data_IF_881169726173
#
_entry.id   IF_881169726173
#
_cell.length_a   1.000
_cell.length_b   1.000
_cell.length_c   1.000
_cell.angle_alpha   90.00
_cell.angle_beta   90.00
_cell.angle_gamma   90.00
#
_symmetry.space_group_name_H-M   'P 1'
#
loop_
_entity.id
_entity.type
_entity.pdbx_description
1 polymer ?
#
# COMPACT_ATOMS: atom_id res chain seq x y z
N UNK A 1 5.54 -10.42 8.04
CA UNK A 1 5.40 -11.33 6.78
C UNK A 1 4.56 -12.53 7.45
N UNK A 2 3.08 -12.75 7.07
CA UNK A 2 2.66 -13.60 7.93
C UNK A 2 1.89 -14.45 6.17
N UNK A 3 1.89 -15.67 6.44
CA UNK A 3 1.04 -16.61 5.45
C UNK A 3 -0.11 -16.69 5.72
N UNK A 4 -0.94 -16.04 4.50
CA UNK A 4 -2.46 -16.50 4.15
C UNK A 4 -3.04 -17.45 3.12
N UNK A 5 -4.00 -17.77 3.15
CA UNK A 5 -4.66 -17.96 2.52
C UNK A 5 -4.45 -17.73 1.17
N UNK A 6 -4.19 -16.50 0.55
CA UNK A 6 -4.08 -16.16 -0.30
C UNK A 6 -2.70 -15.12 -1.43
N UNK A 7 -1.69 -15.74 0.00
CA UNK A 7 -0.53 -15.26 -0.26
C UNK A 7 0.01 -15.25 1.12
N UNK A 8 1.50 -14.51 0.91
CA UNK A 8 2.25 -13.67 1.86
C UNK A 8 1.47 -12.02 1.90
N UNK A 9 1.42 -11.77 3.16
CA UNK A 9 1.04 -10.39 3.91
C UNK A 9 1.98 -9.75 4.56
N UNK A 10 2.45 -8.88 4.20
CA UNK A 10 3.07 -7.74 4.87
C UNK A 10 2.60 -6.37 5.33
N UNK A 11 1.91 -6.14 6.54
CA UNK A 11 1.42 -5.11 6.94
C UNK A 11 2.54 -3.87 7.56
N UNK A 12 1.65 -2.72 7.61
CA UNK A 12 2.49 -1.40 8.23
C UNK A 12 1.88 -0.73 8.29
N UNK A 13 2.18 0.29 9.06
CA UNK A 13 1.65 0.85 10.07
C UNK A 13 1.31 2.39 9.07
N UNK A 14 -0.20 2.98 9.17
CA UNK A 14 -0.56 3.70 8.44
C UNK A 14 0.36 5.47 9.13
N UNK A 15 0.41 5.68 10.57
CA UNK A 15 1.11 6.29 11.12
C UNK A 15 2.52 6.77 10.52
N UNK A 16 3.49 5.50 10.65
CA UNK A 16 4.99 5.29 10.02
C UNK A 16 4.98 5.74 8.16
N UNK A 17 4.00 5.39 7.46
CA UNK A 17 3.37 5.81 6.23
C UNK A 17 3.29 7.11 5.87
N UNK A 18 2.32 7.50 6.55
CA UNK A 18 1.64 8.63 6.18
C UNK A 18 2.14 9.68 7.16
N UNK A 19 2.48 9.69 8.42
CA UNK A 19 2.60 10.49 9.46
C UNK A 19 1.72 11.22 10.09
N UNK A 20 0.96 12.69 9.82
CA UNK A 20 0.20 13.77 9.79
C UNK A 20 -0.54 13.29 8.85
N UNK A 21 -0.19 13.30 7.89
CA UNK A 21 -1.05 13.49 6.23
C UNK A 21 -2.38 12.48 6.37
N UNK A 22 -3.34 12.51 6.19
CA UNK A 22 -4.21 11.52 5.98
C UNK A 22 -4.06 10.31 4.52
N UNK A 23 -3.36 10.65 3.38
CA UNK A 23 -3.15 9.83 2.40
C UNK A 23 -1.76 10.64 1.56
N UNK A 24 -1.04 11.21 1.86
CA UNK A 24 0.27 11.55 1.23
C UNK A 24 1.29 10.90 2.15
N UNK A 25 2.12 10.05 1.30
CA UNK A 25 3.10 9.52 2.10
C UNK A 25 3.79 10.06 2.64
N UNK A 26 5.16 10.31 3.61
CA UNK A 26 6.41 10.88 3.98
C UNK A 26 7.59 10.70 3.11
N UNK A 27 8.19 11.32 2.73
CA UNK A 27 9.54 11.17 1.89
C UNK A 27 10.31 9.88 2.61
N UNK A 28 10.29 9.28 3.83
CA UNK A 28 11.12 8.19 4.22
C UNK A 28 10.10 7.04 3.69
N UNK A 29 8.85 6.99 4.13
CA UNK A 29 8.08 5.75 3.69
C UNK A 29 8.41 5.74 2.44
N UNK A 30 8.12 6.58 1.27
CA UNK A 30 8.37 6.81 -0.23
C UNK A 30 9.33 5.92 -0.71
N UNK A 31 10.64 6.06 -0.04
CA UNK A 31 11.80 5.20 -0.37
C UNK A 31 12.14 4.10 0.39
N UNK A 32 11.43 3.71 1.63
CA UNK A 32 10.91 2.61 2.09
C UNK A 32 10.20 1.58 0.85
N UNK A 33 9.10 2.03 0.68
CA UNK A 33 8.25 1.76 -0.43
C UNK A 33 8.53 1.33 -1.75
N UNK A 34 9.80 1.92 -2.33
CA UNK A 34 10.58 2.13 -3.75
C UNK A 34 11.63 1.14 -3.56
N UNK A 35 12.16 0.92 -2.14
CA UNK A 35 12.86 -0.36 -1.97
C UNK A 35 12.37 -1.79 -2.06
N UNK A 36 11.21 -1.57 -1.04
CA UNK A 36 10.40 -2.86 -1.14
C UNK A 36 9.78 -3.21 -2.57
N UNK A 37 9.45 -2.43 -3.43
CA UNK A 37 9.12 -2.75 -4.46
C UNK A 37 9.50 -2.89 -5.59
N UNK A 38 11.49 -2.52 -5.28
CA UNK A 38 12.32 -3.29 -6.16
C UNK A 38 12.84 -4.29 -5.72
N UNK A 39 13.06 -4.61 -4.66
CA UNK A 39 13.37 -5.92 -3.99
C UNK A 39 11.92 -7.13 -4.26
N UNK A 40 11.07 -6.87 -4.64
CA UNK A 40 10.09 -7.66 -5.47
C UNK A 40 10.56 -8.33 -6.71
N UNK A 41 10.40 -6.98 -7.75
CA UNK A 41 10.60 -7.16 -8.53
C UNK A 41 12.10 -7.91 -9.15
N UNK A 42 13.31 -7.72 -8.53
CA UNK A 42 14.51 -8.39 -8.54
C UNK A 42 14.37 -9.62 -7.83
N UNK A 43 13.20 -10.47 -7.68
CA UNK A 43 12.68 -12.32 -7.23
C UNK A 43 11.86 -12.20 -7.96
N UNK A 44 11.50 -11.77 -9.76
CA UNK A 44 10.78 -12.01 -10.14
C UNK A 44 9.27 -11.77 -9.51
N UNK A 45 8.64 -11.19 -8.39
CA UNK A 45 7.24 -10.84 -7.76
C UNK A 45 6.99 -9.79 -8.27
N UNK A 46 5.94 -10.19 -9.36
CA UNK A 46 5.66 -8.66 -10.15
C UNK A 46 3.79 -7.75 -10.00
N UNK A 47 3.65 -8.97 -9.20
CA UNK A 47 2.16 -9.05 -8.74
C UNK A 47 1.82 -8.76 -7.04
N UNK A 48 1.06 -7.65 -6.65
CA UNK A 48 0.39 -7.24 -6.05
C UNK A 48 -0.62 -7.01 -5.60
N UNK A 49 -0.96 -7.40 -4.03
CA UNK A 49 -2.34 -6.27 -4.13
C UNK A 49 -1.87 -5.24 -3.04
N UNK A 50 -2.69 -4.11 -2.81
CA UNK A 50 -2.58 -3.51 -1.81
C UNK A 50 -4.02 -2.56 -1.20
N UNK A 51 -3.56 -3.08 0.49
CA UNK A 51 -4.93 -3.07 1.17
C UNK A 51 -4.79 -1.68 1.95
N UNK A 52 -5.90 -1.04 1.93
CA UNK A 52 -5.76 0.00 2.68
C UNK A 52 -6.82 0.04 3.73
N UNK A 53 -6.44 0.09 5.11
CA UNK A 53 -7.64 -0.11 6.08
C UNK A 53 -7.65 1.58 6.93
N UNK A 54 -8.70 1.81 7.27
CA UNK A 54 -8.85 2.98 8.46
C UNK A 54 -9.81 2.22 9.50
N UNK A 55 -9.74 3.19 10.64
CA UNK A 55 -10.01 2.64 12.02
C UNK A 55 -11.47 2.76 11.52
N UNK A 56 -12.38 1.80 12.27
CA UNK A 56 -13.65 1.75 12.71
C UNK A 56 -14.71 2.92 13.07
N UNK A 57 -14.06 4.01 13.23
CA UNK A 57 -14.47 4.93 13.92
C UNK A 57 -14.75 6.29 12.71
N UNK A 58 -16.33 6.51 12.28
CA UNK A 58 -16.41 7.38 11.22
C UNK A 58 -17.33 6.74 10.39
N UNK A 59 -18.00 7.74 9.64
CA UNK A 59 -18.52 6.89 8.22
C UNK A 59 -18.07 6.43 7.70
N UNK A 60 -18.63 4.96 7.44
CA UNK A 60 -17.83 4.02 6.67
C UNK A 60 -17.95 4.51 5.13
N UNK A 61 -18.99 5.32 4.58
CA UNK A 61 -18.48 5.85 2.94
C UNK A 61 -16.96 6.83 3.09
N UNK A 62 -16.84 7.78 4.20
CA UNK A 62 -15.37 8.34 4.05
C UNK A 62 -14.30 6.89 4.26
N UNK A 63 -14.67 6.52 5.74
CA UNK A 63 -13.58 5.40 5.62
C UNK A 63 -12.93 4.71 4.86
N UNK A 64 -13.96 3.64 3.84
CA UNK A 64 -13.76 2.80 2.32
C UNK A 64 -12.77 4.03 1.57
N UNK A 65 -13.26 5.37 1.17
CA UNK A 65 -12.77 6.05 0.22
C UNK A 65 -11.32 7.07 0.69
N UNK A 66 -10.84 6.91 2.17
CA UNK A 66 -9.41 6.88 2.79
C UNK A 66 -8.91 5.75 2.71
N UNK A 67 -9.24 4.70 3.01
CA UNK A 67 -8.35 3.62 3.08
C UNK A 67 -8.01 2.82 1.26
N UNK A 68 -8.92 3.53 0.21
CA UNK A 68 -8.33 3.19 -1.02
C UNK A 68 -7.76 4.59 -1.77
N UNK A 69 -7.58 5.82 -0.92
CA UNK A 69 -6.68 6.61 -1.21
C UNK A 69 -5.38 6.35 -0.87
N UNK A 70 -5.45 5.41 0.39
CA UNK A 70 -4.26 5.11 1.08
C UNK A 70 -3.28 4.11 0.20
N UNK A 71 -4.07 2.95 -0.21
CA UNK A 71 -3.75 2.04 -0.41
C UNK A 71 -3.45 2.47 -2.27
N UNK A 72 -3.97 3.45 -3.17
CA UNK A 72 -3.52 3.85 -4.30
C UNK A 72 -2.10 4.79 -3.85
N UNK A 73 -1.98 5.45 -2.74
CA UNK A 73 -0.58 6.42 -2.85
C UNK A 73 0.82 5.49 -2.38
N UNK A 74 0.81 4.11 -2.13
CA UNK A 74 1.34 3.23 -2.01
C UNK A 74 1.38 2.47 -3.33
N UNK A 75 0.37 1.90 -4.11
CA UNK A 75 0.74 1.42 -5.47
C UNK A 75 1.27 3.00 -6.52
N UNK A 76 1.33 4.15 -6.45
CA UNK A 76 1.57 4.90 -7.23
C UNK A 76 3.38 4.58 -7.13
N UNK A 77 3.79 4.53 -5.76
CA UNK A 77 4.95 4.49 -5.25
C UNK A 77 5.75 3.36 -6.35
N UNK A 78 4.98 1.97 -6.47
CA UNK A 78 5.36 0.30 -6.90
C UNK A 78 5.11 1.02 -8.47
N UNK A 79 4.39 1.32 -9.11
CA UNK A 79 4.28 1.94 -10.14
C UNK A 79 5.68 2.53 -10.74
N UNK A 80 5.51 3.76 -9.99
CA UNK A 80 6.96 4.87 -10.36
C UNK A 80 8.28 3.68 -10.02
N UNK A 81 8.69 2.74 -9.22
CA UNK A 81 9.67 1.53 -9.02
C UNK A 81 9.66 1.03 -10.06
N UNK A 82 8.66 0.74 -11.04
CA UNK A 82 8.73 -0.30 -12.09
C UNK A 82 7.54 -1.08 -11.98
N UNK A 83 6.73 -1.10 -11.51
CA UNK A 83 5.51 -2.63 -11.73
C UNK A 83 4.62 -2.49 -12.14
N UNK A 84 3.78 -3.55 -13.54
CA UNK A 84 3.14 -2.86 -13.95
C UNK A 84 2.15 -2.64 -13.17
N UNK A 85 1.42 -1.72 -14.07
CA UNK A 85 -0.23 -1.16 -13.44
C UNK A 85 -0.89 -2.06 -13.47
N UNK A 86 -0.90 -3.14 -14.47
CA UNK A 86 -1.95 -4.50 -14.42
C UNK A 86 -1.74 -5.18 -13.70
N UNK A 87 -0.88 -5.20 -12.76
CA UNK A 87 -0.30 -6.71 -12.12
C UNK A 87 -0.16 -5.78 -10.12
N UNK A 88 -0.86 -4.63 -10.11
CA UNK A 88 -1.33 -3.81 -8.79
C UNK A 88 -2.51 -3.66 -8.65
N UNK A 89 -3.00 -4.45 -7.84
CA UNK A 89 -4.45 -4.63 -7.41
C UNK A 89 -4.94 -3.46 -5.71
N UNK A 90 -5.93 -2.68 -5.92
CA UNK A 90 -5.96 -1.63 -4.93
C UNK A 90 -7.45 -2.23 -4.56
N UNK A 91 -7.45 -2.06 -2.92
CA UNK A 91 -8.45 -1.91 -2.38
C UNK A 91 -8.53 -1.21 -1.17
N UNK A 92 -9.80 -0.85 -0.42
CA UNK A 92 -9.84 0.08 0.74
C UNK A 92 -11.10 -0.96 1.36
N UNK A 93 -10.48 -0.55 2.67
CA UNK A 93 -11.60 -1.85 3.70
C UNK A 93 -11.51 -0.67 4.97
#
# INVERSE_FOLDING_TARGET
FELRDEGWEFGMSSKVLFGNNLDRLNPDSRNTLTKIARALLAVDIDKVRLEGHTDNYGDEGYNQKLSERRAESVAAVFREAGMPAANIEVRGL
#
